data_IF_185479686724
#
_entry.id   IF_185479686724
#
_cell.length_a   1.000
_cell.length_b   1.000
_cell.length_c   1.000
_cell.angle_alpha   90.00
_cell.angle_beta   90.00
_cell.angle_gamma   90.00
#
_symmetry.space_group_name_H-M   'P 1'
#
loop_
_entity.id
_entity.type
_entity.pdbx_description
1 polymer ?
#
# COMPACT_ATOMS: atom_id res chain seq x y z
N UNK A 1 5.78 13.87 -41.87
CA UNK A 1 5.13 14.37 -40.55
C UNK A 1 5.65 13.89 -39.39
N UNK A 2 5.90 15.21 -38.81
CA UNK A 2 6.94 15.05 -37.22
C UNK A 2 5.35 14.25 -36.17
N UNK A 3 6.31 14.12 -35.36
CA UNK A 3 5.39 13.66 -34.04
C UNK A 3 5.37 12.32 -33.50
N UNK A 4 6.27 11.40 -33.10
CA UNK A 4 6.36 11.56 -31.78
C UNK A 4 8.02 10.85 -31.13
N UNK A 5 8.73 11.63 -30.84
CA UNK A 5 9.33 11.56 -29.55
C UNK A 5 9.13 11.24 -28.55
N UNK A 6 8.97 10.15 -28.44
CA UNK A 6 8.63 9.65 -26.97
C UNK A 6 9.88 9.89 -25.92
N UNK A 7 9.65 11.04 -24.85
CA UNK A 7 10.15 11.57 -24.24
C UNK A 7 11.50 10.63 -23.58
N UNK A 8 12.52 11.25 -24.03
CA UNK A 8 14.28 11.03 -23.84
C UNK A 8 14.07 10.62 -22.28
N UNK A 9 13.78 11.28 -21.33
CA UNK A 9 13.55 10.98 -19.81
C UNK A 9 11.84 10.18 -19.20
N UNK A 10 12.64 8.98 -18.19
CA UNK A 10 11.96 8.15 -17.65
C UNK A 10 10.90 9.17 -16.69
N UNK A 11 9.05 8.92 -17.24
CA UNK A 11 8.42 9.20 -16.00
C UNK A 11 7.78 8.42 -14.99
N UNK A 12 7.92 9.22 -13.97
CA UNK A 12 7.37 9.10 -12.78
C UNK A 12 6.56 9.37 -12.08
N UNK A 13 4.83 8.67 -12.56
CA UNK A 13 3.43 8.74 -12.00
C UNK A 13 3.57 8.70 -10.42
N UNK A 14 3.48 10.35 -9.37
CA UNK A 14 3.18 9.53 -8.36
C UNK A 14 1.49 9.91 -7.99
N UNK A 15 0.89 8.97 -7.35
CA UNK A 15 -0.57 8.84 -6.73
C UNK A 15 -0.75 8.74 -5.68
N UNK A 16 -1.78 8.93 -4.72
CA UNK A 16 -1.98 8.80 -3.36
C UNK A 16 -3.23 9.66 -2.46
N UNK A 17 -3.31 9.23 -1.57
CA UNK A 17 -4.67 10.11 -0.70
C UNK A 17 -3.98 11.02 0.18
N UNK A 18 -2.85 10.48 0.77
CA UNK A 18 -2.02 11.98 1.69
C UNK A 18 -1.37 12.77 0.36
N UNK A 19 -1.44 13.75 -0.16
CA UNK A 19 -1.19 14.39 -0.29
C UNK A 19 0.35 15.49 0.52
N UNK A 20 0.35 15.40 1.34
CA UNK A 20 1.89 15.66 2.56
C UNK A 20 2.76 14.27 1.48
N UNK A 21 2.58 12.97 2.15
CA UNK A 21 3.52 12.01 1.33
C UNK A 21 3.44 11.86 0.24
N UNK A 22 2.73 12.55 -0.64
CA UNK A 22 2.68 11.89 -1.93
C UNK A 22 3.07 13.34 -2.60
N UNK A 23 3.42 14.58 -1.82
CA UNK A 23 4.47 15.59 -2.00
C UNK A 23 5.60 15.56 -1.98
N UNK A 24 6.04 14.62 -0.56
CA UNK A 24 7.29 14.72 0.00
C UNK A 24 7.84 14.11 -1.00
N UNK A 25 7.14 12.73 -1.55
CA UNK A 25 7.62 11.59 -2.56
C UNK A 25 8.12 12.21 -3.47
N UNK A 26 7.08 13.08 -3.99
CA UNK A 26 7.44 13.99 -5.67
C UNK A 26 8.61 14.81 -5.50
N UNK A 27 8.71 15.53 -4.31
CA UNK A 27 10.08 16.30 -3.97
C UNK A 27 11.40 15.73 -3.91
N UNK A 28 11.24 14.20 -3.30
CA UNK A 28 12.71 13.64 -3.09
C UNK A 28 12.81 13.39 -4.61
N UNK A 29 12.19 12.94 -5.65
CA UNK A 29 12.05 11.96 -6.74
C UNK A 29 12.85 13.08 -7.91
N UNK A 30 12.22 14.65 -7.75
CA UNK A 30 12.58 15.73 -8.41
C UNK A 30 13.98 16.17 -7.89
N UNK A 31 14.49 15.88 -7.09
CA UNK A 31 15.74 16.20 -5.93
C UNK A 31 16.74 15.64 -6.26
N UNK A 32 16.67 14.57 -6.42
CA UNK A 32 17.55 13.23 -6.08
C UNK A 32 17.76 12.70 -7.97
N UNK A 33 16.83 12.86 -8.96
CA UNK A 33 17.39 12.20 -10.20
C UNK A 33 16.68 13.33 -10.80
N UNK A 34 17.55 14.54 -11.57
CA UNK A 34 17.32 15.56 -11.89
C UNK A 34 17.01 15.27 -13.40
N UNK A 35 17.01 13.70 -14.29
CA UNK A 35 16.84 13.56 -15.51
C UNK A 35 15.87 12.75 -15.53
N UNK A 36 14.60 12.35 -14.42
CA UNK A 36 13.37 11.97 -14.53
C UNK A 36 12.51 13.39 -14.22
N UNK A 37 10.78 12.98 -15.20
CA UNK A 37 9.83 13.50 -15.03
C UNK A 37 8.79 13.31 -14.01
N UNK A 38 8.90 13.89 -13.28
CA UNK A 38 8.03 13.51 -12.07
C UNK A 38 6.72 14.40 -12.15
N UNK A 39 5.15 13.43 -12.04
CA UNK A 39 4.08 14.35 -11.80
C UNK A 39 3.41 13.65 -10.56
N UNK A 40 2.58 14.61 -9.69
CA UNK A 40 1.47 14.26 -8.85
C UNK A 40 0.43 14.46 -9.42
N UNK A 41 -0.69 12.71 -9.66
CA UNK A 41 -1.68 12.97 -10.45
C UNK A 41 -2.77 13.23 -9.54
N UNK A 42 -3.80 13.84 -9.47
CA UNK A 42 -4.99 14.26 -8.35
C UNK A 42 -5.77 13.02 -8.87
N UNK A 43 -6.24 11.95 -8.31
CA UNK A 43 -7.24 11.63 -8.55
C UNK A 43 -7.66 10.43 -9.51
N UNK A 44 -8.08 9.15 -9.18
CA UNK A 44 -8.35 7.85 -9.99
C UNK A 44 -8.31 8.11 -11.13
N UNK A 45 -9.15 9.28 -12.11
CA UNK A 45 -9.63 8.91 -13.38
C UNK A 45 -8.12 9.65 -14.20
N UNK A 46 -7.63 10.86 -13.73
CA UNK A 46 -6.22 11.42 -14.33
C UNK A 46 -4.91 10.39 -13.86
N UNK A 47 -4.93 9.22 -12.98
CA UNK A 47 -3.95 8.40 -12.86
C UNK A 47 -4.37 7.22 -14.21
N UNK A 48 -5.29 6.74 -14.44
CA UNK A 48 -5.59 5.84 -15.40
C UNK A 48 -5.02 6.89 -16.76
N UNK A 49 -5.83 7.59 -17.13
CA UNK A 49 -4.90 8.47 -18.16
C UNK A 49 -4.17 8.28 -18.20
N UNK A 50 -2.85 8.94 -17.41
CA UNK A 50 -1.19 9.32 -17.14
C UNK A 50 -0.81 8.31 -17.30
N UNK A 51 -1.34 6.67 -17.22
CA UNK A 51 -0.63 5.72 -17.33
C UNK A 51 -0.83 4.62 -18.49
N UNK A 52 -2.37 5.57 -19.31
CA UNK A 52 -2.69 4.80 -21.09
C UNK A 52 -1.86 6.08 -21.48
N UNK A 53 -1.61 7.13 -21.33
CA UNK A 53 -0.64 7.99 -22.35
C UNK A 53 0.77 7.72 -22.15
N UNK A 54 1.54 7.13 -21.32
CA UNK A 54 2.94 6.70 -20.96
C UNK A 54 2.78 5.37 -20.58
N UNK A 55 2.98 3.95 -21.33
CA UNK A 55 3.30 2.55 -21.17
C UNK A 55 4.17 2.41 -20.20
N UNK A 56 5.14 3.00 -19.81
CA UNK A 56 6.46 3.00 -19.24
C UNK A 56 6.82 3.77 -18.42
N UNK A 57 5.78 4.86 -17.89
CA UNK A 57 6.25 5.46 -16.63
C UNK A 57 6.00 4.45 -15.43
N UNK A 58 6.94 4.74 -14.60
CA UNK A 58 6.89 4.15 -13.44
C UNK A 58 5.94 4.98 -12.51
N UNK A 59 5.67 3.48 -11.41
CA UNK A 59 4.63 4.56 -10.66
C UNK A 59 4.68 4.24 -9.10
N UNK A 60 4.49 5.14 -8.67
CA UNK A 60 4.57 5.20 -7.35
C UNK A 60 3.01 5.75 -6.04
N UNK A 61 2.73 4.32 -5.56
CA UNK A 61 1.34 4.69 -5.21
C UNK A 61 1.50 5.41 -3.52
N UNK A 62 1.01 6.07 -3.18
CA UNK A 62 1.43 7.05 -2.00
C UNK A 62 0.19 6.59 -1.16
N UNK A 63 0.14 5.34 -0.59
CA UNK A 63 -1.31 4.73 -0.25
C UNK A 63 -1.06 3.68 0.95
N UNK A 64 -2.28 3.55 1.84
CA UNK A 64 -2.30 2.80 2.67
C UNK A 64 -2.94 1.24 2.41
N UNK A 65 -2.34 0.53 2.03
CA UNK A 65 -2.96 -0.88 0.95
C UNK A 65 -4.16 -1.50 1.45
N UNK A 66 -4.34 -1.96 3.07
CA UNK A 66 -5.35 -2.20 4.16
C UNK A 66 -6.44 -1.15 3.57
N UNK A 67 -6.57 -0.12 3.11
CA UNK A 67 -7.56 1.14 2.98
C UNK A 67 -7.66 1.25 1.77
N UNK A 68 -6.96 0.41 0.70
CA UNK A 68 -7.28 0.81 -1.11
C UNK A 68 -7.05 -0.54 -1.73
N UNK A 69 -7.75 -0.72 -1.25
CA UNK A 69 -8.44 -2.85 -1.73
C UNK A 69 -9.15 -2.23 -2.89
N UNK A 70 -10.28 -1.45 -3.34
CA UNK A 70 -10.85 -1.40 -4.50
C UNK A 70 -9.59 -0.26 -6.01
N UNK A 71 -8.77 0.41 -5.39
CA UNK A 71 -7.68 0.70 -6.26
C UNK A 71 -6.63 0.36 -6.57
N UNK A 72 -6.00 -0.32 -5.75
CA UNK A 72 -5.42 -1.59 -6.01
C UNK A 72 -5.71 -2.53 -6.69
N UNK A 73 -6.63 -3.14 -6.61
CA UNK A 73 -7.21 -4.50 -7.88
C UNK A 73 -7.93 -3.65 -8.97
N UNK A 74 -8.46 -2.61 -9.09
CA UNK A 74 -8.46 -1.93 -10.42
C UNK A 74 -7.60 -2.03 -10.85
N UNK A 75 -6.18 -1.18 -10.41
CA UNK A 75 -4.91 -0.64 -11.32
C UNK A 75 -4.26 -1.89 -11.59
N UNK A 76 -4.49 -3.59 -11.12
CA UNK A 76 -3.62 -4.53 -11.56
C UNK A 76 -3.87 -4.89 -13.35
N UNK A 77 -4.43 -4.69 -13.93
CA UNK A 77 -4.38 -4.47 -15.49
C UNK A 77 -3.38 -3.49 -15.92
N UNK A 78 -3.48 -2.24 -15.61
CA UNK A 78 -2.67 -1.11 -15.65
C UNK A 78 -1.34 -1.07 -15.51
N UNK A 79 -0.96 -1.93 -14.03
CA UNK A 79 0.11 -2.14 -13.49
C UNK A 79 1.05 -3.14 -14.09
N UNK A 80 0.65 -3.66 -14.67
CA UNK A 80 1.19 -5.00 -14.87
C UNK A 80 2.31 -5.01 -15.98
N UNK A 81 3.48 -5.41 -15.66
CA UNK A 81 4.90 -5.03 -16.23
C UNK A 81 5.51 -3.88 -16.19
N UNK A 82 4.90 -3.01 -15.42
CA UNK A 82 5.13 -1.49 -14.66
C UNK A 82 6.21 -1.98 -13.97
N UNK A 83 7.21 -0.93 -13.27
CA UNK A 83 7.54 -0.55 -12.39
C UNK A 83 6.75 0.09 -11.49
N UNK A 84 6.79 -0.81 -10.32
CA UNK A 84 5.64 -0.07 -9.35
C UNK A 84 5.64 -0.70 -7.92
N UNK A 85 6.14 0.92 -7.24
CA UNK A 85 5.90 0.22 -5.66
C UNK A 85 4.94 1.52 -4.92
N UNK A 86 4.33 1.00 -3.67
CA UNK A 86 3.80 1.65 -3.09
C UNK A 86 4.55 2.02 -1.42
N UNK A 87 4.27 2.86 -1.22
CA UNK A 87 4.93 4.19 -0.42
C UNK A 87 3.88 4.42 0.44
N UNK A 88 4.39 4.43 1.97
CA UNK A 88 3.45 4.33 3.07
C UNK A 88 4.06 5.12 4.36
N UNK A 89 3.04 5.74 4.92
CA UNK A 89 3.82 6.69 6.29
C UNK A 89 4.04 5.53 7.20
N UNK A 90 3.18 4.20 7.12
CA UNK A 90 3.35 2.91 7.97
C UNK A 90 3.12 2.04 7.54
N UNK A 91 3.58 1.32 7.41
CA UNK A 91 3.64 -0.03 6.87
C UNK A 91 2.86 -1.29 7.95
N UNK A 92 1.60 -1.83 7.85
CA UNK A 92 1.25 -2.65 8.93
C UNK A 92 1.26 -4.12 8.63
N UNK A 93 0.87 -4.95 9.19
CA UNK A 93 0.37 -6.52 8.96
C UNK A 93 -0.37 -6.80 7.54
N UNK A 94 -1.25 -5.51 8.02
CA UNK A 94 -2.82 -6.00 7.18
C UNK A 94 -2.09 -5.15 5.65
N UNK A 95 -1.27 -4.34 5.57
CA UNK A 95 -0.80 -3.90 4.33
C UNK A 95 0.15 -4.80 3.60
N UNK A 96 0.65 -5.59 4.50
CA UNK A 96 1.66 -6.77 3.67
C UNK A 96 0.78 -7.71 3.27
N UNK A 97 -0.34 -8.17 4.03
CA UNK A 97 -1.56 -9.03 3.71
C UNK A 97 -1.98 -8.61 2.11
N UNK A 98 -2.39 -7.47 2.23
CA UNK A 98 -3.19 -6.78 1.16
C UNK A 98 -2.36 -6.83 -0.10
N UNK A 99 -1.30 -6.60 0.22
CA UNK A 99 -0.40 -6.71 -0.93
C UNK A 99 0.23 -7.42 -1.54
N UNK A 100 0.64 -8.62 -0.72
CA UNK A 100 1.01 -9.74 -0.75
C UNK A 100 -0.42 -10.80 -2.28
N UNK A 101 -1.74 -10.62 -1.26
CA UNK A 101 -2.39 -11.34 -2.10
C UNK A 101 -3.06 -10.61 -3.26
N UNK A 102 -2.58 -9.31 -3.31
CA UNK A 102 -2.92 -8.50 -4.76
C UNK A 102 -1.92 -8.87 -5.72
N UNK A 103 -0.44 -9.10 -5.64
CA UNK A 103 0.58 -9.48 -6.59
C UNK A 103 1.40 -8.31 -6.17
N UNK A 104 1.11 -7.33 -5.30
CA UNK A 104 2.43 -6.32 -5.34
C UNK A 104 3.37 -6.24 -4.21
N UNK A 105 4.76 -5.68 -5.11
CA UNK A 105 5.92 -5.74 -3.84
C UNK A 105 5.68 -5.26 -2.58
N UNK A 106 6.39 -5.87 -1.23
CA UNK A 106 6.27 -4.80 -0.13
C UNK A 106 6.12 -2.81 -0.19
N UNK A 107 5.57 -2.67 0.82
CA UNK A 107 5.53 -1.36 0.21
C UNK A 107 6.47 -0.72 1.16
N UNK A 108 6.61 0.19 0.83
CA UNK A 108 8.14 1.21 1.19
C UNK A 108 7.67 1.84 2.66
N UNK A 109 8.37 1.83 3.66
CA UNK A 109 7.91 2.76 5.03
C UNK A 109 8.33 3.86 4.88
N UNK A 110 7.47 5.11 4.65
CA UNK A 110 7.91 6.40 4.40
C UNK A 110 8.76 7.09 5.82
N UNK A 111 8.98 6.64 6.51
CA UNK A 111 10.06 7.16 7.86
C UNK A 111 11.81 7.23 7.46
N UNK A 112 11.79 6.35 6.37
CA UNK A 112 12.68 6.96 5.83
C UNK A 112 13.13 8.36 4.88
N UNK A 113 11.93 9.01 4.20
CA UNK A 113 11.90 10.46 4.06
C UNK A 113 12.10 11.13 5.31
N UNK A 114 11.52 11.01 6.60
CA UNK A 114 12.13 12.14 6.97
C UNK A 114 13.44 12.50 7.25
N UNK A 115 14.29 11.06 8.09
CA UNK A 115 15.23 10.90 7.95
C UNK A 115 16.50 11.46 6.86
N UNK A 116 15.77 10.96 5.74
CA UNK A 116 16.52 10.99 4.92
C UNK A 116 16.76 13.13 4.08
N UNK A 117 15.54 13.49 4.20
CA UNK A 117 15.41 14.81 4.19
C UNK A 117 15.87 15.87 5.09
N UNK A 118 16.29 14.94 6.29
CA UNK A 118 16.85 16.45 7.11
C UNK A 118 18.68 15.77 6.87
N UNK A 119 18.63 14.55 6.70
CA UNK A 119 20.01 14.72 5.64
C UNK A 119 21.02 14.76 4.86
N UNK A 120 19.77 15.19 4.25
CA UNK A 120 20.02 15.15 2.58
C UNK A 120 20.21 17.29 2.15
N UNK A 121 19.91 17.91 3.13
CA UNK A 121 19.42 18.96 3.19
C UNK A 121 20.96 19.54 3.89
N UNK A 122 21.90 18.57 4.51
CA UNK A 122 23.35 18.95 5.16
C UNK A 122 24.47 18.13 4.34
N UNK A 123 24.25 17.09 3.40
CA UNK A 123 25.30 16.15 3.29
C UNK A 123 24.31 15.70 1.97
N UNK A 124 25.04 16.38 1.00
CA UNK A 124 24.38 15.88 -0.35
C UNK A 124 25.48 14.29 -0.65
N UNK A 125 25.29 13.32 -1.24
CA UNK A 125 25.58 12.01 -1.39
C UNK A 125 26.19 11.46 0.21
N UNK A 126 26.06 9.83 -0.53
CA UNK A 126 26.66 8.35 0.24
C UNK A 126 25.14 7.60 1.12
N UNK A 127 23.92 8.45 1.40
CA UNK A 127 23.45 6.97 1.81
C UNK A 127 22.22 6.82 0.87
N UNK A 128 22.02 5.44 0.62
CA UNK A 128 20.98 4.50 0.11
C UNK A 128 19.45 5.58 0.34
N UNK A 129 19.28 5.80 -1.22
CA UNK A 129 17.69 6.06 -0.74
C UNK A 129 16.69 5.03 -1.06
N UNK A 130 15.54 5.07 -0.12
CA UNK A 130 14.58 3.11 -0.74
C UNK A 130 14.13 3.31 -1.71
N UNK A 131 14.03 4.45 -3.01
CA UNK A 131 13.76 4.38 -4.01
C UNK A 131 15.09 4.04 -5.73
N UNK A 132 16.04 3.82 -4.53
CA UNK A 132 17.27 3.60 -5.56
C UNK A 132 16.63 2.49 -6.60
N UNK A 133 16.44 1.53 -6.27
CA UNK A 133 15.71 0.33 -6.88
C UNK A 133 14.92 0.69 -7.36
N UNK A 134 13.85 0.99 -7.29
CA UNK A 134 13.00 1.53 -8.45
C UNK A 134 13.21 2.25 -9.38
N UNK A 135 14.22 2.90 -9.01
CA UNK A 135 14.56 4.13 -9.99
C UNK A 135 15.66 3.48 -11.04
N UNK A 136 16.65 2.46 -10.41
CA UNK A 136 17.17 1.37 -11.46
C UNK A 136 16.39 0.69 -11.92
N UNK A 137 15.27 0.01 -11.48
CA UNK A 137 14.11 -1.25 -12.32
C UNK A 137 13.41 -0.62 -13.38
N UNK A 138 13.25 0.97 -13.18
CA UNK A 138 12.34 2.00 -14.23
C UNK A 138 13.44 2.07 -15.31
N UNK A 139 14.68 2.86 -14.97
CA UNK A 139 15.70 3.17 -16.05
C UNK A 139 16.01 1.65 -16.90
N UNK A 140 16.15 0.92 -16.12
CA UNK A 140 16.21 -0.91 -16.88
C UNK A 140 14.82 -0.91 -17.94
N UNK A 141 14.19 -1.10 -17.45
CA UNK A 141 12.93 -1.25 -17.82
C UNK A 141 12.23 -1.04 -19.70
N UNK A 142 12.93 0.50 -19.69
CA UNK A 142 13.31 0.64 -21.30
C UNK A 142 12.59 0.58 -22.50
N UNK A 143 11.39 1.34 -22.43
CA UNK A 143 10.55 0.74 -23.64
C UNK A 143 10.14 0.11 -24.32
N UNK A 144 9.63 -0.98 -23.24
CA UNK A 144 8.83 -2.06 -23.23
C UNK A 144 7.64 -1.59 -24.18
N UNK A 145 7.38 -2.07 -25.04
CA UNK A 145 6.01 -1.75 -25.57
C UNK A 145 4.88 -2.89 -24.44
N UNK A 146 3.98 -2.64 -24.07
CA UNK A 146 3.11 -3.23 -23.88
C UNK A 146 1.87 -2.96 -24.92
N UNK A 147 1.24 -4.25 -25.61
CA UNK A 147 -0.10 -4.23 -26.25
C UNK A 147 -1.31 -3.55 -25.61
N UNK A 148 -2.20 -2.86 -26.88
CA UNK A 148 -3.39 -2.36 -26.42
C UNK A 148 -3.91 -1.45 -25.34
N UNK A 149 -4.80 -1.18 -25.67
CA UNK A 149 -5.12 0.31 -24.33
C UNK A 149 -5.98 -0.20 -23.43
N UNK A 150 -5.28 -0.42 -22.36
CA UNK A 150 -5.61 -1.48 -21.04
C UNK A 150 -6.48 -0.35 -20.80
N UNK A 151 -7.18 -0.86 -19.79
CA UNK A 151 -8.58 -0.25 -19.16
C UNK A 151 -8.16 -0.52 -17.35
N UNK A 152 -8.21 0.34 -16.30
CA UNK A 152 -8.31 0.03 -15.21
C UNK A 152 -9.86 -1.09 -14.96
N UNK A 153 -9.80 -1.98 -14.20
CA UNK A 153 -10.58 -2.73 -13.97
C UNK A 153 -11.63 -2.07 -12.76
N UNK A 154 -12.95 -2.57 -13.30
CA UNK A 154 -14.12 -1.81 -12.54
C UNK A 154 -13.78 -2.31 -10.65
N UNK A 155 -14.49 -0.92 -10.31
CA UNK A 155 -14.77 -1.10 -8.55
C UNK A 155 -16.35 -1.36 -8.69
N UNK A 156 -16.35 -2.37 -7.30
CA UNK A 156 -17.44 -2.40 -6.30
C UNK A 156 -17.86 -3.50 -5.84
N UNK A 157 -18.49 -2.86 -4.84
CA UNK A 157 -18.41 -3.02 -3.22
C UNK A 157 -18.69 -4.88 -3.34
N UNK A 158 -19.23 -5.31 -3.73
CA UNK A 158 -19.55 -6.74 -3.92
C UNK A 158 -17.88 -7.14 -4.46
N UNK A 159 -17.51 -6.39 -5.53
CA UNK A 159 -15.83 -7.80 -5.40
C UNK A 159 -15.18 -7.03 -4.54
N UNK A 160 -15.08 -6.03 -4.07
CA UNK A 160 -14.39 -5.83 -3.05
C UNK A 160 -14.59 -6.83 -1.67
N UNK A 161 -15.65 -6.74 -1.34
CA UNK A 161 -15.84 -7.85 -0.35
C UNK A 161 -15.77 -9.48 -1.06
N UNK A 162 -15.89 -9.88 -2.14
CA UNK A 162 -15.42 -10.99 -2.27
C UNK A 162 -13.67 -10.92 -2.16
N UNK A 163 -12.70 -9.70 -2.49
CA UNK A 163 -11.25 -10.00 -2.31
C UNK A 163 -10.89 -9.82 -0.75
N UNK A 164 -12.11 -8.74 -0.09
CA UNK A 164 -11.64 -8.99 1.79
C UNK A 164 -11.80 -10.78 1.86
N UNK A 165 -12.53 -11.28 1.53
CA UNK A 165 -12.64 -12.61 1.81
C UNK A 165 -11.02 -13.49 1.87
N UNK A 166 -10.73 -13.51 0.30
CA UNK A 166 -9.82 -13.91 0.01
C UNK A 166 -8.23 -13.41 0.80
N UNK A 167 -8.39 -12.10 1.30
CA UNK A 167 -6.97 -11.33 2.11
C UNK A 167 -7.12 -11.45 3.34
N UNK A 168 -8.47 -11.81 3.80
CA UNK A 168 -8.17 -12.25 5.40
C UNK A 168 -7.82 -14.04 5.38
N UNK A 169 -8.52 -15.05 4.42
CA UNK A 169 -7.57 -16.11 4.16
C UNK A 169 -6.03 -16.14 3.99
N UNK A 170 -5.87 -15.31 3.23
CA UNK A 170 -4.61 -15.07 2.96
C UNK A 170 -3.60 -14.44 4.24
N UNK A 171 -4.47 -13.87 5.41
CA UNK A 171 -3.69 -13.07 6.19
C UNK A 171 -3.59 -14.20 7.48
N UNK A 172 -3.88 -15.78 7.77
CA UNK A 172 -4.18 -16.73 8.44
C UNK A 172 -2.68 -17.59 7.93
N UNK A 173 -2.76 -17.60 5.97
CA UNK A 173 -1.39 -18.51 5.59
C UNK A 173 -0.37 -17.32 5.93
N UNK A 174 0.27 -16.30 6.10
CA UNK A 174 1.44 -15.44 5.99
C UNK A 174 1.39 -15.06 7.90
N UNK A 175 1.02 -16.07 8.70
CA UNK A 175 1.79 -15.48 9.92
C UNK A 175 2.99 -16.57 10.14
N UNK A 176 3.42 -15.77 10.98
CA UNK A 176 4.89 -15.75 11.29
C UNK A 176 5.12 -17.18 12.07
N UNK A 177 5.80 -18.22 11.52
CA UNK A 177 5.61 -19.78 12.25
C UNK A 177 6.07 -19.69 13.63
N UNK A 178 6.43 -18.23 14.32
CA UNK A 178 6.56 -18.34 16.01
C UNK A 178 5.63 -17.48 16.43
N UNK A 179 4.22 -17.49 15.68
CA UNK A 179 2.52 -16.64 15.78
C UNK A 179 1.69 -18.04 16.34
N UNK A 180 1.54 -18.32 17.00
CA UNK A 180 0.30 -19.56 17.49
C UNK A 180 -0.67 -19.15 16.78
N UNK A 181 -1.43 -19.92 16.83
CA UNK A 181 -3.37 -19.84 15.92
C UNK A 181 -3.49 -18.98 17.69
N UNK A 182 -3.71 -19.19 18.37
CA UNK A 182 -4.13 -19.15 19.98
C UNK A 182 -3.99 -17.58 20.37
N UNK A 183 -2.47 -17.09 20.16
CA UNK A 183 -1.97 -16.39 20.10
C UNK A 183 -2.92 -15.20 19.21
N UNK A 184 -2.51 -15.16 17.81
CA UNK A 184 -3.27 -14.76 17.04
C UNK A 184 -4.92 -14.24 16.79
N UNK A 185 -5.84 -15.27 17.70
CA UNK A 185 -6.67 -15.03 17.70
C UNK A 185 -6.85 -14.19 19.14
N UNK A 186 -6.34 -14.27 20.16
CA UNK A 186 -6.41 -13.26 20.92
C UNK A 186 -6.19 -11.84 20.92
N UNK A 187 -5.14 -11.85 19.73
CA UNK A 187 -5.08 -10.23 18.93
C UNK A 187 -6.18 -9.67 18.46
N UNK A 188 -6.83 -10.94 17.68
CA UNK A 188 -7.92 -10.75 16.65
C UNK A 188 -8.92 -9.92 17.41
N UNK A 189 -8.67 -10.72 18.85
CA UNK A 189 -10.25 -9.64 19.53
C UNK A 189 -9.86 -8.54 19.87
N UNK A 190 -8.64 -8.06 20.36
CA UNK A 190 -8.18 -6.81 21.23
C UNK A 190 -8.03 -5.44 19.45
N UNK A 191 -7.66 -6.61 18.37
CA UNK A 191 -8.03 -5.38 16.98
C UNK A 191 -9.67 -5.22 16.87
N UNK A 192 -10.99 -6.15 17.19
CA UNK A 192 -11.92 -5.45 16.96
C UNK A 192 -12.96 -4.38 18.23
N UNK A 193 -11.69 -4.33 18.79
CA UNK A 193 -11.74 -3.79 20.11
C UNK A 193 -11.84 -3.79 21.46
N UNK A 194 -12.20 -5.36 21.70
CA UNK A 194 -12.74 -5.70 23.18
C UNK A 194 -11.37 -5.87 23.96
N UNK A 195 -11.60 -5.54 25.42
CA UNK A 195 -10.66 -5.37 26.45
C UNK A 195 -10.08 -6.52 26.57
N UNK A 196 -9.28 -6.46 28.16
CA UNK A 196 -8.73 -7.68 27.95
C UNK A 196 -9.28 -8.78 28.83
N UNK A 197 -10.04 -7.93 29.81
CA UNK A 197 -11.24 -8.68 30.87
C UNK A 197 -12.20 -9.84 29.50
N UNK A 198 -12.84 -8.63 28.64
CA UNK A 198 -13.85 -9.61 28.16
C UNK A 198 -13.22 -10.60 26.71
N UNK A 199 -11.86 -10.23 26.50
CA UNK A 199 -11.14 -11.43 26.04
C UNK A 199 -10.69 -12.27 26.79
N UNK A 200 -10.31 -12.64 28.10
CA UNK A 200 -10.29 -13.40 29.17
C UNK A 200 -11.17 -13.94 29.42
N UNK A 201 -12.35 -13.68 29.57
CA UNK A 201 -14.03 -14.43 30.01
C UNK A 201 -14.04 -15.14 28.60
N UNK A 202 -13.89 -14.76 27.21
CA UNK A 202 -14.42 -15.95 25.82
C UNK A 202 -13.42 -16.59 25.66
N UNK A 203 -11.98 -16.46 25.93
CA UNK A 203 -10.93 -17.48 25.63
C UNK A 203 -10.59 -18.53 26.90
N UNK A 204 -11.10 -18.31 28.06
CA UNK A 204 -10.93 -18.96 29.28
C UNK A 204 -9.53 -18.67 29.66
N UNK A 205 -8.83 -17.74 29.65
CA UNK A 205 -7.32 -17.12 29.94
C UNK A 205 -7.29 -16.20 31.01
N UNK A 206 -6.44 -16.34 31.45
CA UNK A 206 -6.26 -15.17 32.59
C UNK A 206 -6.00 -13.89 32.13
N UNK A 207 -6.55 -12.92 32.56
CA UNK A 207 -6.06 -11.24 31.87
C UNK A 207 -4.53 -10.93 31.66
N UNK A 208 -3.40 -11.58 32.50
CA UNK A 208 -2.49 -11.17 32.36
C UNK A 208 -1.85 -12.46 31.22
N UNK A 209 -2.14 -13.50 30.98
CA UNK A 209 -1.68 -13.95 29.78
C UNK A 209 -2.45 -14.12 28.72
N UNK A 210 -4.11 -13.13 28.77
CA UNK A 210 -4.46 -12.52 27.69
C UNK A 210 -3.40 -11.14 27.18
N UNK A 211 -2.83 -10.42 28.03
CA UNK A 211 -1.81 -9.34 28.02
C UNK A 211 -0.50 -9.72 27.48
N UNK A 212 -0.13 -10.85 27.62
CA UNK A 212 1.42 -11.11 27.11
C UNK A 212 0.62 -11.86 26.01
N UNK A 213 -0.06 -12.67 25.33
CA UNK A 213 -0.36 -13.28 24.16
C UNK A 213 -0.48 -11.75 23.22
N UNK A 214 -1.11 -10.73 23.66
CA UNK A 214 -1.24 -9.74 22.74
C UNK A 214 0.12 -8.87 22.67
N UNK A 215 1.04 -8.63 23.17
CA UNK A 215 2.21 -8.40 23.22
C UNK A 215 3.65 -9.22 22.75
N UNK A 216 3.45 -10.37 22.91
CA UNK A 216 3.99 -11.42 21.53
C UNK A 216 3.60 -11.47 20.36
N UNK A 217 2.68 -11.43 19.98
CA UNK A 217 1.97 -11.58 18.70
C UNK A 217 2.00 -10.20 18.55
N UNK A 218 2.20 -8.97 18.44
CA UNK A 218 2.57 -7.85 18.05
C UNK A 218 4.30 -7.64 18.05
N UNK A 219 4.68 -8.21 18.83
CA UNK A 219 6.48 -8.38 18.44
C UNK A 219 6.63 -9.49 16.99
N UNK A 220 6.07 -10.71 16.78
CA UNK A 220 6.37 -11.34 16.06
C UNK A 220 5.43 -10.66 14.51
N UNK A 221 4.85 -9.89 14.78
CA UNK A 221 4.25 -8.95 13.53
C UNK A 221 5.10 -8.30 13.16
N UNK A 222 5.94 -7.68 13.89
CA UNK A 222 6.82 -6.01 13.79
C UNK A 222 5.90 -5.11 14.36
N UNK A 223 5.29 -5.00 15.02
CA UNK A 223 4.02 -4.48 15.41
C UNK A 223 4.12 -3.79 17.09
N UNK A 224 5.53 -4.17 17.93
CA UNK A 224 5.70 -3.74 19.01
C UNK A 224 5.58 -2.36 19.33
N UNK A 225 5.44 -1.70 18.84
CA UNK A 225 5.48 0.24 18.99
C UNK A 225 3.98 0.32 19.00
N UNK A 226 3.05 -0.51 19.08
CA UNK A 226 1.88 -0.09 18.80
C UNK A 226 1.10 -0.43 20.09
N UNK A 227 0.80 1.04 20.45
CA UNK A 227 -0.10 1.33 21.92
C UNK A 227 -1.50 1.51 21.80
N UNK A 228 -1.98 2.04 21.11
CA UNK A 228 -3.25 2.43 20.63
C UNK A 228 -4.09 1.89 20.13
N UNK A 229 -5.27 1.29 20.34
CA UNK A 229 -6.43 1.09 19.86
C UNK A 229 -6.38 1.08 18.46
N UNK A 230 -6.32 2.19 17.77
CA UNK A 230 -6.70 2.63 16.64
C UNK A 230 -5.65 2.04 15.48
N UNK A 231 -4.32 1.25 15.85
CA UNK A 231 -3.51 0.88 14.76
C UNK A 231 -3.66 -0.42 15.11
N UNK A 232 -4.15 -1.04 15.77
CA UNK A 232 -4.64 -2.41 16.43
C UNK A 232 -5.83 -2.37 15.74
N UNK A 233 -7.03 -1.52 15.34
CA UNK A 233 -8.18 -1.83 14.93
C UNK A 233 -7.40 -1.91 13.15
N UNK A 234 -6.66 -0.86 12.86
CA UNK A 234 -6.56 -1.10 11.65
C UNK A 234 -5.30 -1.91 10.81
N UNK A 235 -4.20 -2.36 11.43
CA UNK A 235 -3.08 -3.02 11.52
C UNK A 235 -3.16 -4.07 11.15
N UNK A 236 -4.39 -4.73 12.41
CA UNK A 236 -4.19 -6.51 12.22
C UNK A 236 -4.81 -6.94 11.44
N UNK A 237 -6.30 -6.52 10.87
CA UNK A 237 -7.77 -7.07 10.47
C UNK A 237 -7.88 -6.03 9.01
N UNK A 238 -7.77 -6.40 7.93
CA UNK A 238 -8.91 -6.00 6.50
C UNK A 238 -10.07 -5.85 7.41
N UNK A 239 -10.35 -4.09 6.82
CA UNK A 239 -11.65 -3.96 7.09
C UNK A 239 -12.28 -3.33 6.11
N UNK A 240 -13.77 -4.19 5.90
CA UNK A 240 -14.53 -3.06 4.78
C UNK A 240 -15.06 -1.82 4.97
N UNK A 241 -15.19 -1.34 6.29
CA UNK A 241 -16.03 -0.52 6.68
C UNK A 241 -14.50 0.73 6.97
N UNK A 242 -13.26 0.58 6.53
CA UNK A 242 -11.98 1.48 6.05
C UNK A 242 -11.66 1.19 4.45
N UNK A 243 -12.34 0.62 4.01
CA UNK A 243 -12.14 0.76 2.47
C UNK A 243 -12.31 2.07 1.71
N UNK A 244 -11.88 2.40 1.00
CA UNK A 244 -11.57 4.11 0.41
C UNK A 244 -12.26 3.81 -1.02
N UNK A 245 -12.89 4.50 -1.49
CA UNK A 245 -13.65 4.79 -2.85
C UNK A 245 -12.97 5.82 -3.38
N UNK A 246 -12.19 6.29 -5.03
CA UNK A 246 -11.97 7.77 -4.85
C UNK A 246 -13.49 8.39 -5.68
N UNK A 247 -13.01 9.69 -5.10
CA UNK A 247 -14.13 10.47 -5.26
C UNK A 247 -14.45 10.39 -7.09
N UNK A 248 -15.72 10.34 -7.32
CA UNK A 248 -16.19 10.75 -8.66
C UNK A 248 -16.03 9.50 -9.61
N UNK A 249 -15.98 8.31 -9.22
CA UNK A 249 -16.29 6.79 -9.44
C UNK A 249 -17.55 6.57 -9.30
N UNK A 250 -18.85 6.35 -10.04
CA UNK A 250 -19.31 5.71 -10.04
C UNK A 250 -19.25 3.70 -10.12
N UNK A 251 -19.73 3.73 -8.44
CA UNK A 251 -19.80 2.51 -8.23
C UNK A 251 -20.45 1.21 -9.21
N UNK A 252 -20.59 0.07 -9.61
CA UNK A 252 -21.00 -0.44 -10.69
C UNK A 252 -22.32 -0.79 -9.56
N UNK A 253 -22.81 -0.50 -8.94
CA UNK A 253 -23.76 -1.51 -7.89
C UNK A 253 -25.15 -1.03 -8.67
N UNK A 254 -25.67 -2.14 -9.48
CA UNK A 254 -27.13 -2.14 -10.07
C UNK A 254 -27.66 -1.97 -8.26
N UNK A 255 -28.52 -1.48 -8.05
CA UNK A 255 -29.63 -1.31 -7.08
C UNK A 255 -30.23 -2.40 -6.92
N UNK A 256 -30.23 -2.78 -5.54
CA UNK A 256 -31.02 -4.41 -4.49
C UNK A 256 -31.79 -3.05 -3.34
N UNK A 257 -32.87 -2.26 -3.53
CA UNK A 257 -34.04 -3.38 -3.49
C UNK A 257 -34.30 -4.65 -2.20
#
# INVERSE_FOLDING_TARGET
MLLSRASDRPRVVVYGDDWTLASGVSGLVAARWLNVSVEFVPGFVNLVQALQEDPSAGVLLCLRAHEHIPVLDALRPLIRGRVVRVVSSTVWYSDRVVLHALGYRPAEKSEVLLETQTKAFRHRAENECFLDGFMDELVRQGGRKQPELVCAGEMSSRRTAALLCDIRRTAVMMLPPELPEGQWLVLCYFAQGLRGKEVAMITGLQEKTVSLYKRWALVALGMEEVRSVLPLYRGVLVREALQCYPAGICLTEAVYA
#
